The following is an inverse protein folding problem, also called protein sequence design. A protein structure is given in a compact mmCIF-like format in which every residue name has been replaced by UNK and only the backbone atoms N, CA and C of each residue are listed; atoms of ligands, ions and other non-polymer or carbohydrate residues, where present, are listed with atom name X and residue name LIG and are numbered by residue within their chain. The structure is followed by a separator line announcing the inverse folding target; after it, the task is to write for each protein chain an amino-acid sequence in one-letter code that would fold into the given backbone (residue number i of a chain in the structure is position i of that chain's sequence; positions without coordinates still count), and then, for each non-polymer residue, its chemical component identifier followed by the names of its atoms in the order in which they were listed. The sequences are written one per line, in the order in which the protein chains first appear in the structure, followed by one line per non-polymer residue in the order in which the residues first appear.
data_IF_664185684123
#
_entry.id   IF_664185684123
#
_cell.length_a   1.000
_cell.length_b   1.000
_cell.length_c   1.000
_cell.angle_alpha   90.00
_cell.angle_beta   90.00
_cell.angle_gamma   90.00
#
_symmetry.space_group_name_H-M   'P 1'
#
loop_
_entity.id
_entity.type
_entity.pdbx_description
1 polymer ?
#
# COMPACT_ATOMS: atom_id res chain seq x y z
N UNK A 1 -16.97 20.88 14.24
CA UNK A 1 -17.69 19.88 13.23
C UNK A 1 -16.43 19.26 12.45
N UNK A 2 -15.72 20.01 11.32
CA UNK A 2 -14.71 20.46 10.47
C UNK A 2 -13.80 19.31 11.43
N UNK A 3 -13.35 20.22 12.43
CA UNK A 3 -12.14 19.57 13.41
C UNK A 3 -12.02 17.75 13.23
N UNK A 4 -13.44 17.50 13.71
CA UNK A 4 -13.73 16.22 13.96
C UNK A 4 -13.57 15.25 12.67
N UNK A 5 -14.05 15.82 11.50
CA UNK A 5 -14.33 15.33 10.28
C UNK A 5 -13.07 15.14 9.59
N UNK A 6 -11.86 16.37 9.60
CA UNK A 6 -10.52 15.99 9.67
C UNK A 6 -9.74 14.76 10.25
N UNK A 7 -10.30 14.81 11.43
CA UNK A 7 -9.26 13.65 11.97
C UNK A 7 -9.67 12.23 12.00
N UNK A 8 -10.84 12.16 11.66
CA UNK A 8 -11.54 10.69 11.32
C UNK A 8 -11.33 10.63 9.94
N UNK A 9 -11.32 11.68 9.22
CA UNK A 9 -10.32 11.31 7.47
C UNK A 9 -8.83 10.51 7.80
N UNK A 10 -8.26 11.39 8.77
CA UNK A 10 -6.89 10.86 8.96
C UNK A 10 -6.68 9.54 9.36
N UNK A 11 -7.63 9.32 10.55
CA UNK A 11 -7.59 7.76 10.75
C UNK A 11 -8.70 7.08 9.67
N UNK A 12 -9.32 7.40 9.11
CA UNK A 12 -9.84 6.33 8.15
C UNK A 12 -8.97 6.02 7.01
N UNK A 13 -7.86 6.41 7.17
CA UNK A 13 -6.90 6.50 6.20
C UNK A 13 -6.07 4.66 6.59
N UNK A 14 -5.82 4.52 7.93
CA UNK A 14 -5.47 3.43 8.41
C UNK A 14 -6.43 2.07 8.63
N UNK A 15 -7.32 2.33 8.41
CA UNK A 15 -8.50 1.18 7.54
C UNK A 15 -8.47 0.79 6.56
N UNK A 16 -8.32 2.02 5.66
CA UNK A 16 -8.20 1.76 4.01
C UNK A 16 -7.13 1.23 3.83
N UNK A 17 -5.79 1.16 4.23
CA UNK A 17 -4.49 0.75 3.44
C UNK A 17 -4.87 -0.81 4.40
N UNK A 18 -5.04 -1.04 5.84
CA UNK A 18 -5.28 -2.45 6.49
C UNK A 18 -6.03 -3.46 5.55
N UNK A 19 -7.01 -2.57 4.70
CA UNK A 19 -8.07 -3.73 3.83
C UNK A 19 -6.70 -3.82 2.49
N UNK A 20 -6.18 -3.07 2.38
CA UNK A 20 -4.97 -3.04 1.00
C UNK A 20 -4.33 -4.71 1.42
N UNK A 21 -3.37 -4.20 2.46
CA UNK A 21 -2.43 -5.64 3.33
C UNK A 21 -3.76 -6.72 3.27
N UNK A 22 -4.49 -6.60 3.62
CA UNK A 22 -5.53 -7.98 3.33
C UNK A 22 -5.71 -8.58 1.90
N UNK A 23 -5.85 -7.57 1.41
CA UNK A 23 -5.99 -8.37 0.07
C UNK A 23 -4.63 -9.06 -0.33
N UNK A 24 -3.51 -8.04 -0.43
CA UNK A 24 -2.19 -8.38 -0.75
C UNK A 24 -2.08 -9.61 0.28
N UNK A 25 -2.14 -9.96 1.28
CA UNK A 25 -2.10 -11.49 2.31
C UNK A 25 -2.95 -12.51 2.21
N UNK A 26 -3.64 -12.22 1.23
CA UNK A 26 -4.99 -13.17 0.97
C UNK A 26 -4.63 -13.75 -0.48
N UNK A 27 -4.21 -13.07 -1.25
CA UNK A 27 -3.86 -13.20 -2.68
C UNK A 27 -2.48 -13.62 -2.75
N UNK A 28 -1.27 -13.07 -2.23
CA UNK A 28 0.09 -13.33 -2.42
C UNK A 28 0.98 -15.21 -2.31
N UNK A 29 0.25 -16.00 -1.31
CA UNK A 29 0.75 -17.67 -1.64
C UNK A 29 0.18 -17.83 -3.20
N UNK A 30 -1.39 -17.79 -3.71
CA UNK A 30 -1.77 -18.25 -4.13
C UNK A 30 -1.93 -17.57 -5.85
N UNK A 31 -1.41 -16.55 -5.43
CA UNK A 31 -0.80 -15.60 -7.04
C UNK A 31 0.39 -16.06 -7.31
N UNK A 32 1.70 -16.26 -6.31
CA UNK A 32 3.07 -16.91 -6.35
C UNK A 32 2.86 -18.43 -7.22
N UNK A 33 2.24 -18.96 -7.02
CA UNK A 33 1.91 -20.32 -7.34
C UNK A 33 1.40 -20.33 -8.90
N UNK A 34 0.44 -19.71 -8.93
CA UNK A 34 -0.02 -19.67 -10.29
C UNK A 34 0.51 -18.42 -11.13
N UNK A 35 1.55 -17.73 -10.68
CA UNK A 35 2.58 -16.85 -11.58
C UNK A 35 4.13 -17.31 -12.07
N UNK A 36 4.31 -18.33 -11.33
CA UNK A 36 5.74 -19.20 -11.35
C UNK A 36 5.56 -19.78 -12.75
N UNK A 37 4.53 -20.20 -13.29
CA UNK A 37 4.66 -20.93 -14.32
C UNK A 37 4.47 -20.34 -15.65
N UNK A 38 4.27 -18.28 -15.52
CA UNK A 38 4.97 -17.61 -16.39
C UNK A 38 6.26 -17.05 -16.58
N UNK A 39 6.99 -17.66 -15.27
CA UNK A 39 8.12 -17.32 -14.98
C UNK A 39 9.59 -18.13 -15.82
N UNK A 40 9.59 -18.06 -16.75
CA UNK A 40 10.72 -18.93 -17.07
C UNK A 40 12.25 -18.43 -17.45
N UNK A 41 12.64 -19.17 -17.77
CA UNK A 41 14.30 -18.77 -18.05
C UNK A 41 14.62 -17.77 -18.91
N UNK A 42 13.79 -17.84 -19.85
CA UNK A 42 14.05 -16.62 -20.72
C UNK A 42 13.24 -15.40 -20.40
N UNK A 43 12.86 -15.62 -18.98
CA UNK A 43 11.87 -14.36 -18.36
C UNK A 43 12.91 -13.21 -18.58
N UNK A 44 12.22 -11.92 -18.78
CA UNK A 44 13.32 -10.79 -18.40
C UNK A 44 13.52 -10.35 -16.59
N UNK A 45 14.93 -10.12 -16.69
CA UNK A 45 15.17 -10.09 -15.11
C UNK A 45 14.73 -9.24 -14.18
N UNK A 46 13.90 -8.14 -14.69
CA UNK A 46 13.09 -7.40 -13.54
C UNK A 46 11.53 -8.22 -13.21
N UNK A 47 11.02 -9.64 -14.11
CA UNK A 47 10.41 -10.60 -14.13
C UNK A 47 10.28 -11.52 -13.06
N UNK A 48 11.27 -11.78 -13.21
CA UNK A 48 11.97 -13.01 -12.09
C UNK A 48 12.25 -12.16 -10.51
N UNK A 49 12.96 -10.78 -10.63
CA UNK A 49 12.72 -10.23 -9.23
C UNK A 49 11.63 -9.75 -8.74
N UNK A 50 10.50 -9.64 -9.60
CA UNK A 50 9.47 -9.26 -9.33
C UNK A 50 8.45 -10.46 -9.02
N UNK A 51 8.76 -11.36 -9.43
CA UNK A 51 8.05 -12.63 -8.72
C UNK A 51 8.53 -13.07 -7.52
N UNK A 52 10.53 -13.47 -7.41
CA UNK A 52 10.87 -13.56 -6.43
C UNK A 52 10.74 -12.98 -5.15
N UNK A 53 10.29 -11.59 -5.16
CA UNK A 53 9.91 -10.55 -4.35
C UNK A 53 8.50 -11.36 -3.72
N UNK A 54 7.22 -11.42 -4.79
CA UNK A 54 6.45 -11.78 -4.61
C UNK A 54 6.51 -13.60 -3.59
N UNK A 55 7.01 -14.33 -4.17
CA UNK A 55 7.25 -15.80 -3.56
C UNK A 55 7.58 -15.69 -2.30
N UNK A 56 6.71 -15.93 -1.51
CA UNK A 56 6.90 -16.30 -0.35
C UNK A 56 5.29 -16.45 0.42
N UNK A 57 4.86 -17.40 1.77
CA UNK A 57 3.71 -17.58 2.13
C UNK A 57 3.17 -16.75 2.24
N UNK A 58 1.64 -16.49 2.76
CA UNK A 58 1.22 -15.47 3.33
C UNK A 58 1.02 -15.25 5.04
N UNK A 59 2.01 -16.05 5.44
CA UNK A 59 2.04 -15.94 6.88
C UNK A 59 3.59 -14.78 7.05
N UNK A 60 4.75 -14.94 6.45
CA UNK A 60 5.66 -14.41 6.47
C UNK A 60 5.40 -13.02 5.42
N UNK A 61 4.60 -12.98 5.01
CA UNK A 61 4.31 -11.50 4.12
C UNK A 61 3.67 -10.95 5.05
N UNK A 62 2.27 -11.33 5.91
CA UNK A 62 1.91 -11.06 7.41
C UNK A 62 2.63 -11.00 7.94
N UNK A 63 3.71 -11.29 9.11
CA UNK A 63 4.82 -10.61 9.34
C UNK A 63 5.54 -9.28 9.36
N UNK A 64 5.91 -9.00 7.60
CA UNK A 64 6.40 -8.01 7.36
C UNK A 64 5.57 -6.73 7.44
N UNK A 65 3.92 -7.23 7.09
CA UNK A 65 3.24 -6.31 7.13
C UNK A 65 2.45 -5.46 8.51
N UNK A 66 2.92 -6.43 9.40
CA UNK A 66 2.53 -5.81 10.78
C UNK A 66 2.91 -4.46 11.25
N UNK A 67 4.62 -4.64 10.56
CA UNK A 67 5.41 -4.00 10.67
C UNK A 67 4.90 -2.32 10.19
N UNK A 68 4.84 -2.60 8.95
CA UNK A 68 4.45 -1.82 8.06
C UNK A 68 3.06 -0.91 9.01
N UNK A 69 1.76 -1.54 8.92
CA UNK A 69 0.83 -1.31 9.23
C UNK A 69 1.00 -0.52 10.94
N UNK A 70 2.19 -0.83 11.43
CA UNK A 70 2.38 -0.34 12.80
C UNK A 70 3.38 0.83 12.17
N UNK A 71 4.36 1.60 11.86
CA UNK A 71 4.96 2.31 11.58
C UNK A 71 3.92 3.74 10.86
N UNK A 72 2.59 2.85 9.72
CA UNK A 72 2.06 3.47 9.26
C UNK A 72 1.26 4.41 10.29
N UNK A 73 0.93 3.56 11.40
CA UNK A 73 -0.44 4.00 12.58
C UNK A 73 0.51 5.01 13.75
N UNK A 74 1.47 4.72 13.51
CA UNK A 74 2.67 5.91 14.21
C UNK A 74 2.45 6.74 13.44
N UNK A 75 2.46 7.13 12.25
CA UNK A 75 2.80 7.89 11.58
C UNK A 75 1.46 8.77 11.41
N UNK A 76 0.70 8.34 11.08
CA UNK A 76 -1.17 8.50 11.52
C UNK A 76 -1.73 9.52 13.10
N UNK A 77 -0.84 8.78 13.91
CA UNK A 77 -1.31 8.98 15.15
C UNK A 77 -0.58 10.76 15.77
N UNK A 78 1.01 10.04 15.30
CA UNK A 78 1.96 11.52 15.52
C UNK A 78 1.16 12.86 14.55
N UNK A 79 0.61 12.40 13.46
CA UNK A 79 0.03 13.73 12.82
C UNK A 79 -1.51 14.41 13.03
N UNK A 80 -2.29 13.13 14.01
CA UNK A 80 -3.37 13.36 14.63
C UNK A 80 -3.00 14.18 15.98
N UNK A 81 -1.85 13.93 16.87
CA UNK A 81 -1.76 14.76 18.14
C UNK A 81 -1.28 15.85 17.58
N UNK A 82 -0.74 16.11 16.38
CA UNK A 82 0.08 17.26 16.32
C UNK A 82 -0.21 18.00 14.53
N UNK A 83 -1.46 18.25 14.73
CA UNK A 83 -2.37 18.74 13.28
C UNK A 83 -1.47 19.90 12.83
N UNK A 84 -1.73 20.97 13.44
CA UNK A 84 -0.98 22.28 13.20
C UNK A 84 0.30 22.43 13.10
N UNK A 85 0.85 21.60 13.31
CA UNK A 85 2.60 21.47 13.08
C UNK A 85 2.85 21.38 11.60
N UNK A 86 3.68 22.28 10.94
CA UNK A 86 3.88 22.20 9.65
C UNK A 86 4.92 21.14 9.19
N UNK A 87 6.10 20.84 10.32
CA UNK A 87 6.70 19.52 10.05
C UNK A 87 6.44 18.51 10.02
N UNK A 88 5.37 18.17 10.76
CA UNK A 88 4.65 16.80 11.28
C UNK A 88 3.54 16.80 9.87
N UNK A 89 3.01 18.11 9.86
CA UNK A 89 1.89 18.16 7.76
C UNK A 89 3.02 17.46 7.03
N UNK A 90 4.10 17.87 6.56
CA UNK A 90 5.33 17.95 5.55
C UNK A 90 5.52 16.11 5.88
N UNK A 91 5.92 15.60 6.87
CA UNK A 91 6.35 14.06 7.65
C UNK A 91 4.90 13.45 6.93
N UNK A 92 3.76 13.66 6.89
CA UNK A 92 2.53 13.09 7.42
C UNK A 92 2.15 12.84 5.03
N UNK A 93 2.42 13.85 4.62
CA UNK A 93 2.17 14.47 3.40
C UNK A 93 3.20 13.31 2.50
N UNK A 94 4.04 13.49 2.47
CA UNK A 94 5.50 12.84 2.72
C UNK A 94 5.39 11.27 2.07
N UNK A 95 4.31 10.76 3.29
CA UNK A 95 4.04 9.18 3.84
C UNK A 95 2.78 8.80 2.91
N UNK A 96 2.00 10.33 2.74
CA UNK A 96 1.05 9.81 1.70
C UNK A 96 1.54 9.86 0.23
N UNK A 97 2.24 10.59 -0.05
CA UNK A 97 3.25 10.42 -1.53
C UNK A 97 3.41 9.07 -1.64
N UNK A 98 4.25 8.67 -0.49
CA UNK A 98 5.05 7.61 -0.82
C UNK A 98 3.82 6.36 -1.17
N UNK A 99 3.00 6.19 -0.66
CA UNK A 99 1.70 5.59 -0.43
C UNK A 99 1.46 5.18 -1.78
N UNK A 100 0.90 6.73 -2.77
CA UNK A 100 0.88 6.50 -3.91
C UNK A 100 1.86 5.96 -5.07
N UNK A 101 3.23 6.37 -4.80
CA UNK A 101 3.91 5.55 -5.27
C UNK A 101 3.83 4.24 -5.31
N UNK A 102 4.03 3.48 -3.89
CA UNK A 102 3.53 2.22 -3.78
C UNK A 102 2.34 1.74 -4.62
N UNK A 103 1.18 2.05 -4.77
CA UNK A 103 -0.04 1.92 -5.36
C UNK A 103 0.22 1.62 -7.20
N UNK A 104 1.58 2.84 -7.28
CA UNK A 104 1.95 3.08 -8.76
C UNK A 104 3.16 1.53 -9.35
N UNK A 105 3.53 1.13 -8.05
CA UNK A 105 4.53 -0.35 -8.64
C UNK A 105 3.48 -1.67 -8.73
N UNK A 106 2.24 -1.55 -8.22
CA UNK A 106 1.39 -2.83 -8.49
C UNK A 106 0.84 -2.87 -9.59
N UNK A 107 0.72 -1.18 -9.80
CA UNK A 107 0.07 -1.35 -11.84
C UNK A 107 1.13 -1.92 -12.22
N UNK A 108 2.53 -1.11 -12.33
CA UNK A 108 3.77 -1.56 -12.89
C UNK A 108 4.05 -3.10 -12.89
N UNK A 109 4.17 -3.72 -12.04
CA UNK A 109 4.15 -5.08 -11.68
C UNK A 109 2.96 -5.76 -12.34
N UNK A 110 2.10 -5.46 -12.64
CA UNK A 110 0.67 -6.19 -13.33
C UNK A 110 0.85 -5.70 -15.01
N UNK A 111 1.50 -4.82 -14.98
CA UNK A 111 1.87 -4.71 -16.74
C UNK A 111 2.73 -5.41 -16.97
N UNK A 112 4.35 -5.69 -16.04
CA UNK A 112 5.43 -6.19 -16.68
C UNK A 112 5.04 -7.74 -16.52
N UNK A 113 4.50 -8.12 -15.82
CA UNK A 113 3.95 -9.73 -15.52
C UNK A 113 2.54 -10.28 -16.66
N UNK A 114 2.09 -9.09 -17.10
CA UNK A 114 0.57 -9.60 -17.52
C UNK A 114 -0.05 -10.51 -16.97
N UNK A 115 -0.51 -9.94 -15.67
CA UNK A 115 -1.14 -10.83 -14.95
C UNK A 115 -1.30 -9.94 -13.49
N UNK A 116 -2.37 -9.79 -12.50
CA UNK A 116 -3.28 -9.31 -11.76
C UNK A 116 -1.91 -9.33 -10.85
N UNK A 117 -1.50 -8.05 -9.98
CA UNK A 117 -0.58 -7.97 -8.49
C UNK A 117 -1.10 -8.44 -7.53
N UNK A 118 -0.94 -9.09 -6.75
CA UNK A 118 -1.59 -8.81 -5.01
C UNK A 118 -1.68 -7.58 -4.45
N UNK A 119 -2.73 -7.01 -4.31
CA UNK A 119 -3.04 -5.52 -3.57
C UNK A 119 -3.73 -4.75 -4.71
N UNK A 120 -4.03 -4.87 -6.58
CA UNK A 120 -3.90 -4.33 -7.09
C UNK A 120 -5.51 -3.66 -7.30
N UNK A 121 -6.40 -4.38 -6.75
CA UNK A 121 -7.75 -3.78 -7.24
C UNK A 121 -8.03 -2.63 -5.79
N UNK A 122 -7.71 -2.85 -4.67
CA UNK A 122 -8.02 -1.84 -3.51
C UNK A 122 -6.67 -0.93 -3.58
N UNK A 123 -4.97 -1.02 -4.06
CA UNK A 123 -4.27 0.01 -4.78
C UNK A 123 -5.32 1.16 -5.46
N UNK A 124 -6.07 0.47 -6.60
CA UNK A 124 -6.72 1.49 -7.66
C UNK A 124 -7.95 2.10 -7.39
N UNK A 125 -8.56 1.28 -6.91
CA UNK A 125 -10.17 1.63 -6.12
C UNK A 125 -10.49 2.25 -4.57
N UNK A 126 -9.52 1.61 -4.07
CA UNK A 126 -9.61 2.30 -2.33
C UNK A 126 -8.69 3.24 -2.15
N UNK A 127 -7.42 2.84 -2.00
CA UNK A 127 -5.79 3.28 -1.42
C UNK A 127 -5.50 4.53 -2.09
N UNK A 128 -5.49 4.13 -4.01
CA UNK A 128 -4.93 5.87 -4.51
C UNK A 128 -6.31 6.77 -4.48
N UNK A 129 -7.72 6.66 -4.54
CA UNK A 129 -8.52 7.62 -4.13
C UNK A 129 -8.67 8.43 -3.13
N UNK A 130 -8.29 7.34 -2.09
CA UNK A 130 -8.76 7.97 -0.57
C UNK A 130 -7.80 8.61 -0.23
N UNK A 131 -6.53 8.71 -0.75
CA UNK A 131 -4.68 9.31 -0.50
C UNK A 131 -5.09 10.43 -1.02
N UNK A 132 -5.90 10.64 -2.44
CA UNK A 132 -5.73 11.61 -3.21
C UNK A 132 -6.69 12.57 -2.64
N UNK A 133 -7.79 12.14 -1.96
CA UNK A 133 -8.99 12.61 -0.86
C UNK A 133 -8.34 13.33 0.19
N UNK A 134 -7.36 12.80 0.85
CA UNK A 134 -6.21 13.16 2.20
C UNK A 134 -5.53 14.20 1.31
N UNK A 135 -4.52 14.43 0.54
CA UNK A 135 -3.99 15.41 0.15
C UNK A 135 -4.56 16.47 -0.28
N UNK A 136 -5.53 16.77 -1.11
CA UNK A 136 -7.14 17.49 -1.13
C UNK A 136 -7.25 18.14 -0.13
N UNK A 137 -7.71 17.47 1.42
CA UNK A 137 -8.14 17.57 2.47
C UNK A 137 -6.80 18.51 3.18
N UNK A 138 -5.88 18.26 3.18
CA UNK A 138 -4.78 18.84 4.30
C UNK A 138 -3.83 19.61 3.41
N UNK A 139 -4.16 20.05 1.94
CA UNK A 139 -3.31 20.78 1.56
C UNK A 139 -4.45 22.12 1.25
#
# INVERSE_FOLDING_TARGET
MYQIEVYNAIWLFVVIFMLHDFEEIIAVENWAKRTESRITDNSKWISKKIWQFWNVNSYSFAKRDVYIFLTMSIITFIKIQNVESLIISILYLSFLLFVLIHNVFHVLQTLILKTYTPGLYTAIFLVTPYTIYLLVLLT
#
